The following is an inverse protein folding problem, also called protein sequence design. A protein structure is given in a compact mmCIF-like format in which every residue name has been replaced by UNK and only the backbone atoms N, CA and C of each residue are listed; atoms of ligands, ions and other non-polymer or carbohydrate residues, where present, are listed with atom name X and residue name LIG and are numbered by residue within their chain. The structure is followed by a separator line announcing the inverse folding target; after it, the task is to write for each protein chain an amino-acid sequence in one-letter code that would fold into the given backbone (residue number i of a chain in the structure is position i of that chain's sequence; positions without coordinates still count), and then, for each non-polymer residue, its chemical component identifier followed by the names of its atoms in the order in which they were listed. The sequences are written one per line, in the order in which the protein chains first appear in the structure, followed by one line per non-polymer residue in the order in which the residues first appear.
data_IF_430717665395
#
_entry.id   IF_430717665395
#
_cell.length_a   1.000
_cell.length_b   1.000
_cell.length_c   1.000
_cell.angle_alpha   90.00
_cell.angle_beta   90.00
_cell.angle_gamma   90.00
#
_symmetry.space_group_name_H-M   'P 1'
#
loop_
_entity.id
_entity.type
_entity.pdbx_description
1 polymer ?
#
# COMPACT_ATOMS: atom_id res chain seq x y z
N UNK A 1 -1.30 7.05 -22.92
CA UNK A 1 -0.72 8.09 -23.54
C UNK A 1 0.77 8.17 -23.54
N UNK A 2 1.88 7.67 -24.20
CA UNK A 2 3.65 8.15 -24.04
C UNK A 2 3.44 9.91 -24.79
N UNK A 3 4.03 10.71 -23.95
CA UNK A 3 3.85 12.08 -24.30
C UNK A 3 4.91 12.40 -24.53
N UNK A 4 6.09 12.14 -25.43
CA UNK A 4 7.49 11.85 -25.96
C UNK A 4 7.90 12.96 -26.16
N UNK A 5 7.07 13.87 -26.96
CA UNK A 5 7.42 15.52 -27.67
C UNK A 5 7.39 16.55 -26.44
N UNK A 6 7.45 16.29 -24.96
CA UNK A 6 7.34 16.87 -24.11
C UNK A 6 8.26 17.22 -23.26
N UNK A 7 9.11 18.16 -23.86
CA UNK A 7 10.40 18.07 -22.98
C UNK A 7 10.31 18.51 -20.98
N UNK A 8 11.38 17.40 -20.57
CA UNK A 8 11.58 17.89 -18.80
C UNK A 8 12.65 18.01 -18.91
N UNK A 9 13.00 19.14 -17.78
CA UNK A 9 14.15 19.59 -17.30
C UNK A 9 14.85 18.25 -16.61
N UNK A 10 16.22 17.13 -16.85
CA UNK A 10 16.61 16.74 -16.10
C UNK A 10 17.04 16.98 -14.18
N UNK A 11 16.80 18.24 -14.13
CA UNK A 11 17.21 18.33 -12.77
C UNK A 11 15.73 18.59 -11.92
N UNK A 12 14.58 18.82 -12.75
CA UNK A 12 13.54 19.14 -11.93
C UNK A 12 12.87 18.40 -11.10
N UNK A 13 12.78 18.95 -9.80
CA UNK A 13 12.31 18.35 -8.35
C UNK A 13 11.08 17.12 -8.51
N UNK A 14 10.04 18.16 -8.71
CA UNK A 14 8.79 17.14 -8.94
C UNK A 14 8.67 16.87 -10.73
N UNK A 15 9.11 16.16 -11.27
CA UNK A 15 8.64 16.19 -12.51
C UNK A 15 7.51 15.91 -13.22
N UNK A 16 6.23 15.68 -12.47
CA UNK A 16 5.35 15.53 -13.17
C UNK A 16 4.14 16.53 -12.45
N UNK A 17 5.48 18.15 -12.04
CA UNK A 17 4.26 19.08 -11.44
C UNK A 17 3.36 19.53 -12.79
N UNK A 18 2.26 20.35 -12.81
CA UNK A 18 1.56 20.36 -14.15
C UNK A 18 1.05 19.78 -15.25
N UNK A 19 2.05 18.75 -15.29
CA UNK A 19 1.73 17.52 -16.51
C UNK A 19 0.43 16.74 -16.78
N UNK A 20 -0.33 16.90 -15.44
CA UNK A 20 -1.57 16.03 -14.77
C UNK A 20 -2.57 16.15 -15.74
N UNK A 21 -2.64 17.39 -16.48
CA UNK A 21 -4.03 17.62 -17.58
C UNK A 21 -3.27 17.19 -18.82
N UNK A 22 -2.42 16.87 -19.37
CA UNK A 22 -1.74 17.27 -20.60
C UNK A 22 -2.28 15.62 -21.24
N UNK A 23 -2.66 14.65 -20.11
CA UNK A 23 -3.10 13.73 -21.08
C UNK A 23 -4.36 13.31 -20.87
N UNK A 24 -5.15 14.29 -20.94
CA UNK A 24 -6.77 14.20 -20.77
C UNK A 24 -7.27 13.09 -19.31
N UNK A 25 -8.58 12.12 -20.27
CA UNK A 25 -8.72 11.23 -19.16
C UNK A 25 -7.81 9.87 -19.02
N UNK A 26 -7.02 9.78 -19.94
CA UNK A 26 -5.87 9.05 -20.13
C UNK A 26 -4.55 8.98 -19.27
N UNK A 27 -4.15 7.50 -18.95
CA UNK A 27 -3.22 7.89 -18.35
C UNK A 27 -1.75 8.65 -18.86
N UNK A 28 -1.27 8.98 -18.34
CA UNK A 28 0.11 9.97 -19.21
C UNK A 28 1.68 9.45 -18.54
N UNK A 29 2.41 9.40 -19.49
CA UNK A 29 3.73 8.69 -19.41
C UNK A 29 4.99 9.39 -20.07
N UNK A 30 5.42 10.01 -19.43
CA UNK A 30 6.49 11.17 -19.67
C UNK A 30 8.35 10.66 -19.47
N UNK A 31 8.89 10.98 -20.28
CA UNK A 31 10.17 10.84 -20.50
C UNK A 31 10.74 11.79 -18.83
N UNK A 32 11.68 11.41 -18.47
CA UNK A 32 12.68 11.79 -17.20
C UNK A 32 13.44 10.90 -16.55
N UNK A 33 14.21 11.29 -16.57
CA UNK A 33 15.48 10.53 -15.46
C UNK A 33 15.09 10.00 -14.13
N UNK A 34 14.37 10.69 -13.39
CA UNK A 34 13.85 10.40 -11.76
C UNK A 34 12.46 9.53 -12.32
N UNK A 35 12.28 8.42 -11.37
CA UNK A 35 10.99 8.07 -11.40
C UNK A 35 10.19 8.70 -10.50
N UNK A 36 8.39 8.74 -11.06
CA UNK A 36 7.86 9.42 -10.75
C UNK A 36 6.59 8.56 -10.96
N UNK A 37 5.70 8.46 -10.21
CA UNK A 37 4.23 8.31 -10.43
C UNK A 37 3.35 9.15 -8.90
N UNK A 38 2.32 9.68 -10.11
CA UNK A 38 1.16 10.12 -9.35
C UNK A 38 -0.12 9.78 -9.33
N UNK A 39 -1.22 8.85 -8.82
CA UNK A 39 -2.48 8.85 -8.87
C UNK A 39 -3.46 10.28 -9.39
N UNK A 40 -4.09 10.74 -10.03
CA UNK A 40 -4.63 12.22 -10.31
C UNK A 40 -6.77 11.60 -10.03
N UNK A 41 -7.35 12.14 -9.73
CA UNK A 41 -8.72 12.03 -9.56
C UNK A 41 -9.36 12.08 -10.57
N UNK A 42 -10.24 11.54 -10.54
CA UNK A 42 -11.03 11.08 -11.30
C UNK A 42 -12.81 10.72 -10.54
N UNK A 43 -13.72 10.89 -11.56
CA UNK A 43 -15.21 11.10 -11.06
C UNK A 43 -15.75 9.41 -10.19
N UNK A 44 -15.84 9.41 -8.84
CA UNK A 44 -15.90 8.49 -8.11
C UNK A 44 -16.70 7.35 -8.96
N UNK A 45 -16.41 6.00 -8.79
CA UNK A 45 -16.68 4.82 -9.80
C UNK A 45 -15.87 4.90 -11.46
N UNK A 46 -15.49 5.83 -11.69
CA UNK A 46 -13.80 5.70 -12.61
C UNK A 46 -12.75 5.24 -12.09
N UNK A 47 -12.01 4.23 -12.52
CA UNK A 47 -10.63 4.42 -12.72
C UNK A 47 -9.66 5.53 -12.37
N UNK A 48 -9.27 6.07 -11.07
CA UNK A 48 -8.25 6.98 -11.22
C UNK A 48 -6.83 6.05 -12.57
N UNK A 49 -6.85 8.05 -12.91
CA UNK A 49 -5.62 7.63 -13.63
C UNK A 49 -3.84 7.54 -13.62
N UNK A 50 -3.30 7.06 -14.08
CA UNK A 50 -1.75 7.63 -13.84
C UNK A 50 -0.86 8.55 -14.03
N UNK A 51 -0.19 9.30 -14.04
CA UNK A 51 0.87 10.38 -14.47
C UNK A 51 2.29 9.94 -13.69
N UNK A 52 3.34 9.16 -14.99
CA UNK A 52 4.46 8.36 -14.49
C UNK A 52 5.30 9.28 -15.26
N UNK A 53 6.60 9.11 -14.27
CA UNK A 53 7.69 9.03 -16.00
C UNK A 53 8.87 7.73 -15.36
N UNK A 54 9.40 7.43 -16.74
CA UNK A 54 10.01 6.44 -17.18
C UNK A 54 11.29 6.00 -16.05
N UNK A 55 12.10 6.85 -15.80
CA UNK A 55 13.14 6.65 -15.33
C UNK A 55 14.29 6.74 -17.10
N UNK A 56 15.63 6.59 -17.13
CA UNK A 56 16.87 6.88 -18.25
C UNK A 56 17.81 5.99 -17.87
N UNK A 57 18.05 4.98 -19.29
CA UNK A 57 19.13 4.30 -19.87
C UNK A 57 20.39 4.97 -20.01
N UNK A 58 20.31 6.29 -19.82
CA UNK A 58 21.40 6.87 -20.27
C UNK A 58 22.43 7.39 -19.06
N UNK A 59 23.61 7.38 -19.63
CA UNK A 59 24.43 7.54 -18.22
C UNK A 59 24.49 9.33 -17.83
N UNK A 60 24.46 9.56 -16.18
CA UNK A 60 23.99 10.11 -15.55
C UNK A 60 24.92 11.22 -15.85
N UNK A 61 24.82 12.43 -16.54
CA UNK A 61 25.90 13.67 -17.15
C UNK A 61 25.03 15.04 -16.75
N UNK A 62 25.74 15.21 -15.43
CA UNK A 62 25.18 16.91 -14.66
C UNK A 62 26.34 17.26 -14.20
N UNK A 63 25.84 18.99 -14.25
CA UNK A 63 26.80 20.15 -13.81
C UNK A 63 26.95 19.67 -12.09
N UNK A 64 28.31 20.44 -11.77
CA UNK A 64 28.30 20.53 -10.69
C UNK A 64 27.35 21.41 -9.68
N UNK A 65 26.91 22.02 -10.19
CA UNK A 65 25.70 22.43 -9.77
C UNK A 65 24.66 21.70 -8.25
N UNK A 66 24.26 22.64 -7.16
CA UNK A 66 23.46 21.90 -6.39
C UNK A 66 22.40 21.35 -7.48
N UNK A 67 21.70 21.50 -8.41
CA UNK A 67 20.56 21.16 -9.08
C UNK A 67 21.25 20.06 -10.25
N UNK A 68 22.26 20.10 -10.80
CA UNK A 68 22.84 19.17 -11.15
C UNK A 68 22.90 18.04 -9.80
N UNK A 69 23.75 18.12 -8.99
CA UNK A 69 24.30 17.11 -8.14
C UNK A 69 22.62 16.50 -7.37
N UNK A 70 21.77 16.88 -7.05
CA UNK A 70 20.50 16.53 -7.20
C UNK A 70 19.67 15.63 -7.92
N UNK A 71 20.06 16.37 -9.58
CA UNK A 71 19.88 15.24 -10.62
C UNK A 71 20.41 13.98 -10.73
N UNK A 72 21.18 13.81 -10.12
CA UNK A 72 22.63 12.90 -10.69
C UNK A 72 22.01 11.94 -9.66
N UNK A 73 21.97 12.46 -8.30
CA UNK A 73 21.19 11.24 -7.03
C UNK A 73 20.21 10.53 -7.24
N UNK A 74 18.99 11.20 -7.84
CA UNK A 74 17.89 10.64 -8.19
C UNK A 74 17.52 10.44 -9.31
N UNK A 75 18.60 10.37 -10.47
CA UNK A 75 18.57 9.87 -11.89
C UNK A 75 18.37 7.90 -11.36
N UNK A 76 17.50 7.29 -12.37
CA UNK A 76 17.53 5.84 -12.11
C UNK A 76 17.73 5.15 -13.16
N UNK A 77 18.86 4.33 -13.76
CA UNK A 77 18.48 3.71 -14.71
C UNK A 77 17.32 2.86 -14.95
N UNK A 78 16.37 3.02 -15.73
CA UNK A 78 15.14 2.28 -15.54
C UNK A 78 13.87 2.77 -16.35
N UNK A 79 12.92 1.87 -16.66
CA UNK A 79 12.01 1.75 -17.99
C UNK A 79 11.14 1.65 -17.41
N UNK A 80 9.71 2.11 -17.87
CA UNK A 80 8.36 1.28 -17.39
C UNK A 80 7.84 0.65 -18.31
N UNK A 81 7.63 -1.00 -17.85
CA UNK A 81 6.48 -1.76 -18.98
C UNK A 81 5.33 -1.14 -18.34
N UNK A 82 4.54 -1.48 -19.87
CA UNK A 82 3.66 -1.16 -20.55
C UNK A 82 2.70 -2.37 -20.71
N UNK A 83 1.99 -3.07 -20.14
CA UNK A 83 1.17 -4.06 -20.41
C UNK A 83 -0.52 -3.26 -21.00
N UNK A 84 -1.02 -3.59 -22.23
CA UNK A 84 -2.26 -3.13 -22.54
C UNK A 84 -2.47 -4.72 -23.65
N UNK A 85 -4.23 -4.51 -22.84
CA UNK A 85 -4.99 -5.38 -23.73
C UNK A 85 -6.23 -5.09 -24.32
N UNK A 86 -6.11 -3.76 -24.70
CA UNK A 86 -7.51 -2.98 -25.12
C UNK A 86 -7.94 -2.71 -24.44
N UNK A 87 -8.30 -2.77 -23.04
CA UNK A 87 -8.98 -2.30 -22.00
C UNK A 87 -8.51 -1.90 -20.87
N UNK A 88 -7.50 -2.70 -20.43
CA UNK A 88 -6.99 -2.26 -19.20
C UNK A 88 -5.00 -1.68 -19.25
N UNK A 89 -4.69 -0.74 -18.71
CA UNK A 89 -3.54 -0.89 -18.92
C UNK A 89 -2.67 -0.79 -17.83
N UNK A 90 -1.84 -1.75 -17.55
CA UNK A 90 -0.70 -2.48 -16.51
C UNK A 90 -0.02 -1.64 -16.52
N UNK A 91 1.35 -0.75 -15.44
CA UNK A 91 2.67 -0.27 -15.54
C UNK A 91 3.22 -0.73 -14.67
N UNK A 92 4.42 -1.19 -15.11
CA UNK A 92 5.49 -1.52 -13.94
C UNK A 92 6.79 -1.16 -14.36
N UNK A 93 7.10 -0.29 -13.10
CA UNK A 93 8.68 0.51 -13.18
C UNK A 93 9.69 -0.37 -13.26
N UNK A 94 10.50 -0.55 -14.11
CA UNK A 94 12.01 -1.18 -13.83
C UNK A 94 12.67 -0.37 -13.16
N UNK A 95 13.73 -0.67 -12.30
CA UNK A 95 14.19 0.13 -11.51
C UNK A 95 16.33 -0.91 -11.26
N UNK A 96 16.83 -0.77 -12.10
CA UNK A 96 17.91 -1.32 -12.24
C UNK A 96 19.19 -0.87 -11.29
N UNK A 97 19.67 -1.96 -10.94
CA UNK A 97 21.03 -2.16 -9.55
C UNK A 97 21.79 -1.82 -10.46
N UNK A 98 23.37 -0.98 -9.65
CA UNK A 98 24.56 -0.63 -10.20
C UNK A 98 25.12 -1.93 -11.12
N UNK A 99 24.61 -2.57 -10.78
CA UNK A 99 25.24 -3.73 -11.96
C UNK A 99 24.31 -3.56 -13.58
N UNK A 100 23.40 -2.85 -13.63
CA UNK A 100 22.39 -2.81 -14.91
C UNK A 100 21.53 -3.91 -15.00
N UNK A 101 21.18 -5.20 -13.59
CA UNK A 101 20.64 -6.17 -13.12
C UNK A 101 19.16 -4.88 -13.22
N UNK A 102 17.86 -6.13 -13.41
CA UNK A 102 16.77 -5.29 -12.50
C UNK A 102 15.47 -6.57 -12.78
N UNK A 103 14.51 -6.57 -12.45
CA UNK A 103 13.47 -7.33 -11.84
C UNK A 103 12.20 -7.12 -12.41
N UNK A 104 11.24 -8.14 -12.85
CA UNK A 104 10.01 -7.81 -13.40
C UNK A 104 9.61 -8.82 -12.73
N UNK A 105 8.54 -8.99 -11.65
CA UNK A 105 7.29 -10.22 -11.15
C UNK A 105 8.56 -11.12 -10.65
N UNK A 106 8.59 -12.09 -11.06
CA UNK A 106 9.18 -13.28 -10.14
C UNK A 106 10.43 -13.12 -11.21
N UNK A 107 11.08 -12.47 -12.41
CA UNK A 107 12.18 -12.68 -13.33
C UNK A 107 13.03 -11.49 -12.79
N UNK A 108 14.50 -12.32 -12.69
CA UNK A 108 15.44 -11.21 -13.29
C UNK A 108 15.99 -10.99 -14.16
N UNK A 109 16.71 -10.31 -14.78
CA UNK A 109 17.56 -9.67 -15.60
C UNK A 109 19.05 -9.52 -15.79
N UNK A 110 19.90 -9.95 -16.37
CA UNK A 110 21.31 -9.33 -16.17
C UNK A 110 22.08 -9.54 -17.55
N UNK A 111 22.71 -8.27 -17.37
CA UNK A 111 23.84 -8.21 -18.98
C UNK A 111 24.21 -9.18 -19.33
N UNK A 112 24.70 -10.07 -18.49
CA UNK A 112 25.72 -11.15 -18.92
C UNK A 112 25.06 -12.75 -20.16
N UNK A 113 23.40 -12.54 -19.25
CA UNK A 113 23.05 -13.51 -19.60
C UNK A 113 21.24 -13.24 -19.67
N UNK A 114 20.64 -12.88 -21.28
CA UNK A 114 18.88 -12.85 -21.18
C UNK A 114 18.23 -13.95 -20.28
N UNK A 115 18.80 -14.93 -19.54
CA UNK A 115 18.26 -15.82 -19.18
C UNK A 115 17.82 -15.16 -17.79
N UNK A 116 16.07 -15.14 -18.07
CA UNK A 116 15.08 -15.12 -17.05
C UNK A 116 15.39 -16.70 -15.69
N UNK A 117 15.80 -15.88 -14.38
CA UNK A 117 16.35 -16.46 -13.31
C UNK A 117 15.13 -16.47 -12.21
N UNK A 118 13.85 -17.25 -11.97
CA UNK A 118 13.31 -17.21 -11.10
C UNK A 118 13.77 -16.42 -9.56
N UNK A 119 13.12 -15.97 -9.06
CA UNK A 119 13.32 -15.87 -7.82
C UNK A 119 12.09 -15.26 -6.64
N UNK A 120 12.62 -15.24 -5.71
CA UNK A 120 11.32 -14.69 -4.68
C UNK A 120 11.54 -12.98 -4.50
N UNK A 121 10.04 -12.25 -4.01
CA UNK A 121 10.35 -11.25 -3.88
C UNK A 121 10.35 -10.87 -2.27
N UNK A 122 11.00 -9.74 -1.90
CA UNK A 122 11.24 -9.39 -0.45
C UNK A 122 10.41 -9.36 0.22
N UNK A 123 9.40 -8.33 -0.09
CA UNK A 123 8.32 -7.74 0.50
C UNK A 123 7.29 -7.75 -0.80
N UNK A 124 5.74 -8.19 -0.22
CA UNK A 124 4.92 -7.03 -0.61
C UNK A 124 3.94 -6.44 0.14
N UNK A 125 4.25 -5.09 -0.07
CA UNK A 125 3.00 -4.41 0.69
C UNK A 125 1.93 -4.27 0.24
N UNK A 126 0.52 -4.83 0.89
CA UNK A 126 -0.80 -4.68 0.24
C UNK A 126 -1.15 -3.27 0.60
N UNK A 127 -2.16 -2.57 -0.46
CA UNK A 127 -2.87 -1.32 -0.16
C UNK A 127 -3.96 -1.73 0.94
N UNK A 128 -4.08 -0.17 1.62
CA UNK A 128 -5.39 -0.36 2.75
C UNK A 128 -5.84 -1.29 2.80
N UNK A 129 -6.35 -2.71 3.94
CA UNK A 129 -6.62 -3.92 3.90
C UNK A 129 -8.70 -3.54 4.16
N UNK A 130 -8.76 -2.65 4.91
CA UNK A 130 -10.24 -2.29 5.71
C UNK A 130 -10.92 -4.40 5.78
N UNK A 131 -10.25 -4.59 6.82
CA UNK A 131 -10.61 -5.98 6.56
C UNK A 131 -12.30 -6.40 6.34
N UNK A 132 -13.31 -5.62 7.14
CA UNK A 132 -14.60 -6.21 6.74
C UNK A 132 -15.02 -5.27 5.44
N UNK A 133 -14.31 -4.18 4.91
CA UNK A 133 -14.64 -3.97 3.40
C UNK A 133 -13.74 -4.17 2.51
N UNK A 134 -12.87 -5.26 2.42
CA UNK A 134 -12.46 -5.20 1.52
C UNK A 134 -12.69 -5.46 -0.11
N UNK A 135 -12.15 -5.29 -1.44
CA UNK A 135 -12.73 -5.90 -2.13
C UNK A 135 -12.13 -7.48 -2.43
N UNK A 136 -13.09 -8.14 -2.65
CA UNK A 136 -12.70 -9.55 -2.69
C UNK A 136 -12.10 -9.99 -3.53
N UNK A 137 -12.39 -9.61 -5.18
CA UNK A 137 -11.97 -9.86 -6.25
C UNK A 137 -10.40 -9.32 -6.38
N UNK A 138 -9.96 -8.19 -5.79
CA UNK A 138 -8.58 -7.82 -5.40
C UNK A 138 -7.76 -8.65 -4.88
N UNK A 139 -8.27 -9.20 -3.38
CA UNK A 139 -7.81 -9.72 -2.55
C UNK A 139 -7.65 -11.73 -3.58
N UNK A 140 -8.45 -12.16 -4.15
CA UNK A 140 -8.72 -12.84 -5.12
C UNK A 140 -7.31 -13.09 -5.95
N UNK A 141 -7.16 -11.74 -6.62
CA UNK A 141 -6.18 -11.37 -7.43
C UNK A 141 -4.67 -11.26 -6.95
N UNK A 142 -4.73 -10.86 -5.26
CA UNK A 142 -3.30 -10.62 -4.79
C UNK A 142 -2.46 -12.03 -4.46
N UNK A 143 -4.04 -12.68 -3.23
CA UNK A 143 -3.39 -13.60 -2.29
C UNK A 143 -4.12 -14.95 -2.72
N UNK A 144 -5.25 -14.95 -3.47
CA UNK A 144 -6.36 -16.01 -2.61
C UNK A 144 -6.17 -17.18 -4.06
N UNK A 145 -5.82 -16.54 -5.22
CA UNK A 145 -6.41 -17.17 -6.55
C UNK A 145 -4.90 -18.42 -6.70
N UNK A 146 -5.07 -18.68 -7.71
CA UNK A 146 -4.08 -20.18 -7.90
C UNK A 146 -3.00 -18.56 -8.55
N UNK A 147 -3.26 -18.19 -9.38
CA UNK A 147 -2.66 -17.30 -10.44
C UNK A 147 -2.34 -15.63 -9.71
N UNK A 148 -2.96 -15.83 -8.06
CA UNK A 148 -2.39 -14.65 -7.95
C UNK A 148 -1.25 -13.77 -8.08
N UNK A 149 -1.20 -12.76 -7.55
CA UNK A 149 0.05 -12.14 -7.55
C UNK A 149 0.79 -12.32 -5.89
N UNK A 150 0.82 -13.13 -4.95
CA UNK A 150 1.12 -13.81 -4.10
C UNK A 150 2.26 -15.19 -4.97
N UNK A 151 0.96 -16.00 -5.40
CA UNK A 151 1.42 -17.07 -5.76
C UNK A 151 2.43 -16.82 -7.06
N UNK A 152 2.77 -15.79 -7.62
CA UNK A 152 3.57 -15.10 -8.76
C UNK A 152 5.14 -15.03 -8.21
N UNK A 153 4.85 -14.10 -7.10
CA UNK A 153 5.93 -13.25 -6.44
C UNK A 153 6.92 -14.03 -5.66
N UNK A 154 5.84 -15.42 -5.13
CA UNK A 154 6.03 -15.68 -3.98
C UNK A 154 6.93 -15.14 -2.50
N UNK A 155 6.13 -13.88 -2.01
CA UNK A 155 7.06 -12.99 -1.15
C UNK A 155 7.65 -13.97 -0.23
N UNK A 156 8.53 -13.32 0.47
CA UNK A 156 9.27 -13.56 1.99
C UNK A 156 8.61 -13.05 3.29
N UNK A 157 8.00 -11.49 2.98
CA UNK A 157 7.51 -11.13 4.13
C UNK A 157 6.01 -10.09 3.51
N UNK A 158 5.01 -10.72 4.05
CA UNK A 158 4.02 -9.16 3.32
C UNK A 158 3.42 -8.55 4.77
N UNK A 159 3.41 -7.32 3.90
CA UNK A 159 3.23 -6.33 5.20
C UNK A 159 1.44 -5.24 4.74
N UNK A 160 0.93 -5.07 6.21
CA UNK A 160 -0.41 -4.55 6.28
C UNK A 160 -0.82 -3.49 6.36
N UNK A 161 -1.47 -2.78 6.05
CA UNK A 161 -1.74 -1.70 6.68
C UNK A 161 -3.26 -1.20 6.81
N UNK A 162 -3.74 -0.75 7.49
CA UNK A 162 -5.06 -0.21 8.01
C UNK A 162 -6.06 -1.97 8.01
N UNK A 163 -5.47 -2.71 8.38
CA UNK A 163 -6.34 -4.21 8.41
C UNK A 163 -7.38 -4.32 9.16
N UNK A 164 -7.54 -3.16 10.24
CA UNK A 164 -8.97 -3.24 11.00
C UNK A 164 -10.07 -1.71 10.18
N UNK A 165 -10.95 -1.88 9.80
CA UNK A 165 -12.02 -0.90 9.03
C UNK A 165 -12.24 0.01 10.63
N UNK A 166 -13.12 -0.77 11.28
CA UNK A 166 -13.68 -0.53 12.42
C UNK A 166 -14.77 0.75 12.71
N UNK A 167 -15.57 0.01 11.21
CA UNK A 167 -17.09 1.19 11.16
C UNK A 167 -18.16 0.57 11.87
N UNK A 168 -17.90 -0.82 12.33
CA UNK A 168 -18.82 -0.86 13.15
C UNK A 168 -19.45 0.19 14.50
N UNK A 169 -17.89 0.69 14.74
CA UNK A 169 -18.29 1.80 16.15
C UNK A 169 -17.02 2.76 15.60
N UNK A 170 -17.24 3.26 14.50
CA UNK A 170 -16.17 4.28 14.27
C UNK A 170 -16.95 5.90 15.00
N UNK A 171 -16.03 6.59 15.12
CA UNK A 171 -16.17 7.95 15.53
C UNK A 171 -16.42 8.87 14.87
N UNK A 172 -16.43 8.42 13.46
CA UNK A 172 -16.41 9.25 12.20
C UNK A 172 -18.16 8.96 11.56
N UNK A 173 -19.11 8.00 12.44
CA UNK A 173 -20.13 7.84 12.07
C UNK A 173 -20.87 8.89 12.85
N UNK A 174 -22.23 9.46 11.96
CA UNK A 174 -23.31 10.29 12.53
C UNK A 174 -24.47 9.55 12.95
N UNK A 175 -25.24 9.97 13.45
CA UNK A 175 -26.50 9.30 13.67
C UNK A 175 -27.04 8.54 12.97
N UNK A 176 -27.19 9.17 11.90
CA UNK A 176 -28.13 8.39 10.71
C UNK A 176 -26.81 6.97 10.50
N UNK A 177 -25.63 7.00 10.47
CA UNK A 177 -24.35 6.54 9.59
C UNK A 177 -24.79 5.31 10.99
N UNK A 178 -24.85 5.40 12.19
CA UNK A 178 -24.92 4.25 13.17
C UNK A 178 -26.44 3.37 13.41
N UNK A 179 -27.61 4.20 13.01
CA UNK A 179 -28.98 3.87 12.75
C UNK A 179 -28.91 3.02 11.48
N UNK A 180 -28.41 3.16 10.18
CA UNK A 180 -28.04 2.26 8.99
C UNK A 180 -27.21 0.78 9.19
N UNK A 181 -26.30 1.13 10.34
CA UNK A 181 -25.73 -0.31 10.82
C UNK A 181 -26.52 -0.64 11.85
N UNK A 182 -26.89 -0.55 12.81
CA UNK A 182 -27.81 -0.81 13.74
C UNK A 182 -28.78 -1.92 12.84
N UNK A 183 -29.33 -1.39 11.92
CA UNK A 183 -30.69 -1.67 11.01
C UNK A 183 -30.17 -2.85 9.88
N UNK A 184 -28.46 -3.00 9.78
CA UNK A 184 -28.01 -4.33 8.94
C UNK A 184 -27.52 -4.80 9.86
N UNK A 185 -27.19 -4.78 11.14
CA UNK A 185 -26.24 -6.21 12.00
C UNK A 185 -25.28 -5.60 11.67
N UNK A 186 -24.58 -3.96 11.10
CA UNK A 186 -23.23 -3.98 11.08
C UNK A 186 -22.43 -3.04 12.13
N UNK A 187 -22.97 -3.08 13.08
CA UNK A 187 -22.99 -2.63 14.33
C UNK A 187 -21.53 -3.35 15.52
N UNK A 188 -21.41 -4.79 15.56
CA UNK A 188 -20.96 -5.61 15.93
C UNK A 188 -19.70 -5.50 15.83
N UNK A 189 -19.20 -5.08 16.87
CA UNK A 189 -17.50 -4.89 16.65
C UNK A 189 -17.26 -5.76 16.76
N UNK A 190 -17.45 -6.83 17.80
CA UNK A 190 -17.12 -8.49 18.22
C UNK A 190 -16.61 -8.83 16.95
N UNK A 191 -17.99 -9.15 15.42
CA UNK A 191 -17.72 -9.95 14.36
C UNK A 191 -17.22 -9.30 13.71
N UNK A 192 -16.61 -7.91 13.24
CA UNK A 192 -15.73 -7.24 12.73
C UNK A 192 -14.10 -7.69 12.74
N UNK A 193 -14.18 -7.96 14.68
CA UNK A 193 -12.76 -8.21 14.93
C UNK A 193 -12.70 -9.67 14.71
N UNK A 194 -13.71 -10.73 14.50
CA UNK A 194 -13.69 -12.17 14.31
C UNK A 194 -13.27 -12.21 12.75
N UNK A 195 -13.73 -11.43 12.43
CA UNK A 195 -13.93 -11.60 10.56
C UNK A 195 -12.35 -10.98 9.96
N UNK A 196 -12.00 -9.52 10.91
CA UNK A 196 -10.73 -9.13 10.27
C UNK A 196 -9.58 -10.29 10.89
N UNK A 197 -9.65 -10.86 12.26
CA UNK A 197 -8.53 -12.11 12.39
C UNK A 197 -8.88 -13.02 11.48
N UNK A 198 -10.10 -13.54 11.24
CA UNK A 198 -10.21 -14.62 10.26
C UNK A 198 -9.48 -13.96 9.23
N UNK A 199 -9.13 -13.15 8.39
CA UNK A 199 -8.50 -13.04 7.05
C UNK A 199 -7.55 -12.76 7.31
N UNK A 200 -6.61 -12.09 8.05
CA UNK A 200 -5.28 -11.96 8.75
C UNK A 200 -4.76 -13.58 9.03
N UNK A 201 -5.42 -14.14 9.45
CA UNK A 201 -5.59 -15.50 9.46
C UNK A 201 -4.86 -16.64 7.92
N UNK A 202 -5.84 -16.23 7.18
CA UNK A 202 -5.98 -16.55 5.97
C UNK A 202 -4.77 -15.60 4.51
N UNK A 203 -4.94 -14.83 4.96
CA UNK A 203 -3.83 -14.17 4.16
C UNK A 203 -2.47 -14.77 4.58
N UNK A 204 -2.33 -14.99 6.05
CA UNK A 204 -1.13 -15.49 6.83
C UNK A 204 -0.68 -17.41 5.69
N UNK A 205 -1.86 -17.91 5.80
CA UNK A 205 -1.56 -19.29 5.50
C UNK A 205 -1.91 -19.28 4.13
N UNK A 206 -2.64 -18.18 3.27
CA UNK A 206 -2.14 -18.87 1.92
C UNK A 206 -1.34 -18.34 1.30
N UNK A 207 -0.40 -17.27 1.30
CA UNK A 207 0.57 -16.09 0.43
C UNK A 207 1.49 -16.95 0.08
N UNK A 208 1.66 -17.54 1.15
CA UNK A 208 2.99 -18.47 1.12
C UNK A 208 4.39 -17.97 1.93
N UNK A 209 3.86 -16.75 2.53
CA UNK A 209 4.99 -15.39 3.01
C UNK A 209 5.27 -15.98 4.45
N UNK A 210 6.43 -16.14 4.50
CA UNK A 210 6.86 -16.62 6.23
C UNK A 210 7.37 -16.03 7.17
N UNK A 211 6.66 -14.55 6.77
CA UNK A 211 5.93 -13.43 7.75
C UNK A 211 4.70 -13.19 7.31
N UNK A 212 3.88 -12.48 8.49
CA UNK A 212 3.03 -11.27 8.06
C UNK A 212 3.22 -10.27 9.06
N UNK A 213 3.43 -8.81 8.37
CA UNK A 213 3.78 -7.80 9.28
C UNK A 213 2.43 -6.53 9.73
N UNK A 214 2.06 -6.44 10.27
CA UNK A 214 1.06 -5.05 10.57
C UNK A 214 1.58 -3.96 10.89
N UNK A 215 1.57 -3.07 10.27
CA UNK A 215 2.27 -1.89 10.60
C UNK A 215 1.07 -1.43 11.30
N UNK A 216 1.74 0.03 12.15
CA UNK A 216 0.89 0.66 12.97
C UNK A 216 0.63 1.64 12.22
N UNK A 217 -1.34 1.64 12.37
CA UNK A 217 -2.18 2.62 11.46
C UNK A 217 -3.06 3.18 12.28
N UNK A 218 -3.69 4.25 11.47
CA UNK A 218 -4.78 5.05 12.46
C UNK A 218 -5.88 4.34 12.48
N UNK A 219 -6.33 3.01 11.97
CA UNK A 219 -7.48 2.78 12.02
C UNK A 219 -6.54 1.74 13.27
N UNK A 220 -6.15 1.22 13.58
CA UNK A 220 -5.79 0.50 14.77
C UNK A 220 -5.93 1.20 16.25
N UNK A 221 -5.94 2.64 15.90
CA UNK A 221 -6.13 3.47 17.14
C UNK A 221 -7.71 3.59 17.33
N UNK A 222 -8.58 3.38 16.34
CA UNK A 222 -10.02 3.87 16.61
C UNK A 222 -10.76 2.85 17.74
N UNK A 223 -10.02 1.53 17.79
CA UNK A 223 -10.37 0.76 18.80
C UNK A 223 -9.79 1.47 20.13
N UNK A 224 -8.77 2.05 19.97
CA UNK A 224 -8.21 2.77 21.04
C UNK A 224 -9.18 4.27 21.86
N UNK A 225 -9.65 5.16 20.72
CA UNK A 225 -10.56 5.64 20.61
C UNK A 225 -11.87 5.59 21.58
N UNK A 226 -12.84 4.61 21.02
CA UNK A 226 -13.30 3.46 20.95
C UNK A 226 -13.56 3.28 22.82
N UNK A 227 -12.74 2.99 23.09
CA UNK A 227 -12.55 2.18 24.35
C UNK A 227 -12.46 3.39 25.37
N UNK A 228 -11.91 4.81 25.02
CA UNK A 228 -11.55 5.72 25.43
C UNK A 228 -13.24 6.49 26.71
N UNK A 229 -13.93 6.41 25.21
CA UNK A 229 -14.85 7.50 25.26
C UNK A 229 -15.86 6.43 26.27
N UNK A 230 -15.96 6.98 27.28
CA UNK A 230 -17.50 6.50 28.31
C UNK A 230 -18.60 6.06 27.66
N UNK A 231 -19.09 6.57 27.34
CA UNK A 231 -20.15 6.63 26.68
C UNK A 231 -20.57 5.15 26.14
N UNK A 232 -19.33 4.76 25.01
CA UNK A 232 -19.61 3.21 24.89
C UNK A 232 -19.58 2.01 25.40
N UNK A 233 -19.51 2.35 27.06
CA UNK A 233 -19.67 1.82 28.24
C UNK A 233 -21.07 0.86 28.10
N UNK A 234 -21.94 1.99 27.85
CA UNK A 234 -23.66 1.83 27.92
C UNK A 234 -24.12 0.88 26.74
N UNK A 235 -23.33 0.58 25.73
CA UNK A 235 -23.22 0.05 24.51
C UNK A 235 -23.68 -1.48 24.66
N UNK A 236 -25.37 -1.59 24.73
CA UNK A 236 -25.57 -2.95 24.98
C UNK A 236 -25.29 -4.42 24.22
N UNK A 237 -24.91 -3.78 22.75
CA UNK A 237 -24.44 -4.70 21.76
C UNK A 237 -23.11 -4.92 22.01
N UNK A 238 -22.28 -4.11 22.02
CA UNK A 238 -20.92 -4.04 22.34
C UNK A 238 -20.00 -4.24 23.38
N UNK A 239 -21.28 -4.72 24.71
CA UNK A 239 -20.65 -4.44 25.64
C UNK A 239 -19.71 -5.65 26.34
N UNK A 240 -19.50 -6.96 25.99
CA UNK A 240 -18.76 -8.06 26.12
C UNK A 240 -17.42 -7.38 25.24
N UNK A 241 -17.31 -7.48 24.22
CA UNK A 241 -16.05 -7.28 23.35
C UNK A 241 -15.61 -5.57 24.17
N UNK A 242 -16.35 -4.71 24.80
CA UNK A 242 -15.99 -3.32 25.25
C UNK A 242 -14.72 -3.63 26.37
N UNK A 243 -15.66 -4.38 27.37
CA UNK A 243 -15.67 -4.15 28.79
C UNK A 243 -14.58 -5.45 28.95
N UNK A 244 -14.16 -6.46 28.10
CA UNK A 244 -13.20 -7.47 27.97
C UNK A 244 -12.43 -6.70 27.50
N UNK A 245 -11.93 -6.02 25.98
CA UNK A 245 -10.67 -5.42 25.74
C UNK A 245 -10.44 -4.62 26.81
N UNK A 246 -11.18 -3.72 27.48
CA UNK A 246 -10.85 -2.42 28.13
C UNK A 246 -10.02 -3.46 29.48
N UNK A 247 -10.73 -4.08 29.79
CA UNK A 247 -10.28 -4.79 31.15
C UNK A 247 -8.49 -5.34 30.76
N UNK A 248 -8.67 -6.13 29.79
CA UNK A 248 -7.24 -6.47 29.37
C UNK A 248 -5.87 -5.77 29.13
N UNK A 249 -6.69 -4.31 28.64
CA UNK A 249 -5.54 -3.53 28.67
C UNK A 249 -5.04 -2.90 29.67
N UNK A 250 -6.09 -2.29 30.77
CA UNK A 250 -5.81 -2.10 31.90
C UNK A 250 -4.85 -2.88 32.89
N UNK A 251 -5.18 -4.28 32.93
CA UNK A 251 -4.14 -5.14 33.27
C UNK A 251 -2.81 -5.43 32.97
N UNK A 252 -2.98 -5.17 31.43
CA UNK A 252 -1.41 -4.71 31.14
C UNK A 252 -0.99 -3.58 31.27
N UNK A 253 -1.38 -2.48 31.33
CA UNK A 253 -1.12 -1.18 32.12
C UNK A 253 -0.84 -1.28 33.42
N UNK A 254 -1.36 -2.02 34.23
CA UNK A 254 -1.21 -2.07 35.75
C UNK A 254 0.01 -2.94 36.05
N UNK A 255 0.75 -3.76 35.07
CA UNK A 255 1.55 -4.88 34.36
C UNK A 255 2.73 -4.36 34.59
N UNK A 256 2.51 -2.68 34.35
CA UNK A 256 3.78 -1.90 33.23
C UNK A 256 4.31 -2.93 31.74
N UNK A 257 3.03 -3.48 31.22
CA UNK A 257 3.24 -3.83 29.74
C UNK A 257 2.05 -2.95 28.74
N UNK A 258 2.47 -3.26 27.57
CA UNK A 258 2.13 -2.42 26.49
C UNK A 258 0.97 -3.44 25.53
N UNK A 259 0.13 -3.40 25.19
CA UNK A 259 -1.03 -4.04 24.84
C UNK A 259 -1.85 -3.17 23.61
N UNK A 260 -1.16 -3.69 22.35
CA UNK A 260 -2.40 -3.39 21.37
C UNK A 260 -3.97 -4.19 21.37
N UNK A 261 -4.94 -3.51 21.33
CA UNK A 261 -6.17 -4.56 21.49
C UNK A 261 -6.08 -5.14 20.39
N UNK A 262 -5.87 -4.50 19.04
CA UNK A 262 -6.34 -5.64 17.76
C UNK A 262 -5.07 -7.17 17.91
N UNK A 263 -3.98 -6.78 18.81
CA UNK A 263 -3.19 -7.81 18.51
C UNK A 263 -3.94 -8.57 20.01
N UNK A 264 -4.05 -8.14 20.93
CA UNK A 264 -5.03 -9.05 21.75
C UNK A 264 -5.92 -10.05 21.36
N UNK A 265 -6.29 -9.87 20.42
CA UNK A 265 -7.68 -10.01 19.65
C UNK A 265 -7.18 -11.29 18.47
N UNK A 266 -5.85 -10.70 17.55
CA UNK A 266 -5.58 -11.88 16.84
C UNK A 266 -4.80 -13.00 17.51
N UNK A 267 -3.93 -12.84 18.81
CA UNK A 267 -3.38 -14.07 19.96
C UNK A 267 -4.71 -14.48 20.36
N UNK A 268 -5.12 -14.21 20.73
CA UNK A 268 -6.77 -15.09 21.32
C UNK A 268 -7.65 -15.79 20.33
N UNK A 269 -7.89 -15.14 19.30
CA UNK A 269 -8.68 -15.63 18.31
C UNK A 269 -7.95 -16.61 17.11
N UNK A 270 -6.85 -16.28 16.89
CA UNK A 270 -5.69 -17.24 15.96
C UNK A 270 -5.16 -18.04 16.51
N UNK A 271 -5.59 -19.40 16.46
CA UNK A 271 -4.44 -20.40 17.33
C UNK A 271 -3.08 -20.80 16.88
N UNK A 272 -2.69 -20.08 15.91
CA UNK A 272 -0.85 -20.24 15.04
C UNK A 272 -1.17 -18.79 14.53
N UNK A 273 -0.23 -18.02 15.65
CA UNK A 273 0.11 -16.69 15.30
C UNK A 273 1.20 -16.02 14.94
N UNK A 274 1.50 -17.40 14.97
CA UNK A 274 3.64 -17.35 15.12
C UNK A 274 3.96 -16.44 13.83
N UNK A 275 3.68 -16.49 12.58
CA UNK A 275 4.12 -15.46 11.31
C UNK A 275 3.04 -14.08 11.73
N UNK A 276 2.41 -14.20 12.86
CA UNK A 276 2.02 -12.67 12.41
C UNK A 276 2.64 -11.74 13.37
N UNK A 277 3.18 -10.73 13.06
CA UNK A 277 3.93 -9.88 13.81
C UNK A 277 3.01 -7.90 13.55
N UNK A 278 3.03 -7.65 14.64
CA UNK A 278 2.22 -6.17 15.12
C UNK A 278 3.71 -5.14 15.56
N UNK A 279 3.74 -4.23 14.96
CA UNK A 279 4.85 -3.42 14.78
C UNK A 279 4.03 -2.01 15.43
N UNK A 280 4.57 -1.65 17.01
CA UNK A 280 4.24 -0.11 17.56
C UNK A 280 4.29 1.17 16.27
N UNK A 281 3.91 2.09 16.32
CA UNK A 281 3.59 3.39 15.71
C UNK A 281 5.64 3.43 15.51
N UNK A 282 6.09 3.34 16.38
CA UNK A 282 7.57 4.25 16.51
C UNK A 282 8.84 2.93 15.87
N UNK A 283 8.30 1.60 15.74
CA UNK A 283 9.24 0.73 15.83
C UNK A 283 9.54 0.76 14.49
N UNK A 284 10.57 0.45 14.15
CA UNK A 284 11.24 0.39 12.94
C UNK A 284 11.24 -1.20 12.31
N UNK A 285 10.82 -1.37 11.33
CA UNK A 285 10.75 -2.48 10.39
C UNK A 285 11.56 -2.70 8.88
N UNK A 286 12.68 -2.32 8.86
CA UNK A 286 13.77 -2.43 7.98
C UNK A 286 13.92 -4.15 7.10
N UNK A 287 14.03 -3.95 5.47
CA UNK A 287 14.33 -5.07 4.58
C UNK A 287 15.13 -3.96 3.28
N UNK A 288 16.94 -4.66 3.44
CA UNK A 288 17.52 -3.90 2.40
C UNK A 288 17.63 -2.52 2.38
N UNK A 289 17.56 -1.95 3.47
CA UNK A 289 17.78 -0.18 3.77
C UNK A 289 16.15 0.38 3.54
N UNK A 290 14.96 -0.40 3.24
CA UNK A 290 13.48 0.31 2.89
C UNK A 290 13.00 0.21 3.96
N UNK A 291 12.19 1.26 4.53
CA UNK A 291 11.51 1.73 5.80
C UNK A 291 10.15 0.98 5.56
N UNK A 292 9.47 0.21 5.93
CA UNK A 292 7.95 -0.35 6.31
C UNK A 292 7.18 -0.26 7.07
N UNK A 293 7.44 0.38 8.15
CA UNK A 293 7.00 0.26 9.88
C UNK A 293 5.99 1.95 9.19
N UNK A 294 6.01 2.71 8.86
CA UNK A 294 5.49 3.75 8.45
C UNK A 294 4.24 3.66 7.99
N UNK A 295 3.17 4.04 8.18
CA UNK A 295 1.55 3.65 7.61
C UNK A 295 1.62 5.33 6.58
N UNK A 296 1.77 6.53 7.23
CA UNK A 296 2.04 7.43 5.93
C UNK A 296 0.86 8.60 6.56
N UNK A 297 0.12 8.28 7.76
CA UNK A 297 -0.57 9.24 8.15
C UNK A 297 -0.07 10.12 9.17
N UNK A 298 0.98 10.24 9.55
CA UNK A 298 1.79 11.01 10.42
C UNK A 298 3.16 11.14 9.33
N UNK A 299 3.51 12.81 9.60
CA UNK A 299 4.78 12.67 9.05
C UNK A 299 6.08 13.59 10.40
N UNK A 300 6.82 14.06 9.67
CA UNK A 300 7.50 14.42 10.61
C UNK A 300 7.10 15.18 11.90
N UNK A 301 7.68 14.94 13.19
CA UNK A 301 7.43 15.38 14.41
C UNK A 301 5.43 15.60 14.06
N UNK A 302 5.04 14.29 13.92
CA UNK A 302 3.69 14.22 14.26
C UNK A 302 2.34 15.80 13.17
N UNK A 303 3.42 16.03 12.42
CA UNK A 303 2.54 16.48 11.02
C UNK A 303 1.60 15.53 10.04
N UNK A 304 0.60 16.36 9.54
CA UNK A 304 -0.16 15.28 8.70
C UNK A 304 0.68 14.92 7.76
N UNK A 305 0.78 13.46 7.13
CA UNK A 305 1.59 12.75 6.39
C UNK A 305 1.39 12.96 4.67
N UNK A 306 2.29 13.11 4.00
CA UNK A 306 1.95 12.69 2.73
C UNK A 306 3.33 12.07 1.91
N UNK A 307 2.91 11.83 1.10
CA UNK A 307 3.73 11.00 0.05
C UNK A 307 5.00 12.07 -0.53
N UNK A 308 5.20 13.39 -0.26
CA UNK A 308 5.87 13.94 -0.73
C UNK A 308 6.62 14.88 0.82
N UNK A 309 6.16 14.98 1.72
CA UNK A 309 6.25 15.14 3.04
C UNK A 309 7.40 14.61 3.64
N UNK A 310 7.04 12.78 3.46
CA UNK A 310 7.89 11.92 3.51
C UNK A 310 9.23 12.22 3.19
N UNK A 311 9.55 12.20 1.72
CA UNK A 311 10.52 12.48 0.91
C UNK A 311 11.87 13.28 1.97
N UNK A 312 11.38 14.28 2.64
CA UNK A 312 12.56 14.78 3.66
C UNK A 312 13.07 14.21 4.33
N UNK A 313 12.70 12.95 4.57
CA UNK A 313 13.34 11.91 5.70
C UNK A 313 14.78 11.25 5.27
N UNK A 314 15.06 11.54 3.38
CA UNK A 314 16.10 11.09 2.94
C UNK A 314 16.05 9.30 3.05
N UNK A 315 15.11 8.76 3.51
CA UNK A 315 14.60 7.43 3.78
C UNK A 315 14.59 6.88 2.46
N UNK A 316 14.10 5.52 2.28
CA UNK A 316 13.78 4.44 1.57
C UNK A 316 12.59 4.37 2.32
N UNK A 317 10.99 4.45 1.99
CA UNK A 317 9.70 4.40 2.44
C UNK A 317 9.13 3.35 1.87
N UNK A 318 8.23 2.50 2.05
CA UNK A 318 7.16 1.99 1.66
C UNK A 318 5.62 2.58 2.81
N UNK A 319 4.89 3.21 2.28
CA UNK A 319 3.63 3.44 3.47
C UNK A 319 2.12 3.22 2.86
N UNK A 320 1.18 3.29 3.18
CA UNK A 320 -0.15 3.13 3.15
C UNK A 320 -1.11 4.53 3.06
N UNK A 321 -2.19 4.62 4.02
CA UNK A 321 -3.07 5.49 4.32
C UNK A 321 -3.69 6.61 3.43
N UNK A 322 -3.23 6.99 2.35
CA UNK A 322 -4.02 7.84 1.25
C UNK A 322 -4.91 7.23 0.32
N UNK A 323 -4.45 5.99 0.32
CA UNK A 323 -5.00 5.49 -0.37
C UNK A 323 -4.94 5.49 -2.39
N UNK A 324 -4.61 6.45 -2.60
CA UNK A 324 -4.08 6.82 -3.61
C UNK A 324 -2.27 6.14 -4.12
N UNK A 325 -2.04 5.60 -5.16
CA UNK A 325 -0.92 5.36 -5.35
C UNK A 325 0.22 6.21 -5.67
N UNK A 326 1.51 6.08 -5.33
CA UNK A 326 2.33 7.16 -5.78
C UNK A 326 3.88 7.07 -5.72
N UNK A 327 4.72 7.63 -6.20
CA UNK A 327 6.56 7.28 -6.21
C UNK A 327 7.01 8.77 -5.94
N UNK A 328 7.40 8.77 -5.26
CA UNK A 328 8.89 10.45 -4.44
C UNK A 328 9.75 10.49 -4.41
N UNK A 329 10.63 10.48 -4.59
CA UNK A 329 12.12 10.40 -3.96
C UNK A 329 12.56 9.27 -3.30
N UNK A 330 12.19 8.15 -3.54
CA UNK A 330 12.49 6.34 -2.84
C UNK A 330 11.73 6.16 -1.70
N UNK A 331 10.40 6.96 -1.82
CA UNK A 331 8.98 6.71 -1.12
C UNK A 331 8.42 6.66 -2.04
N UNK A 332 7.23 5.09 -1.71
CA UNK A 332 6.49 4.43 -2.49
C UNK A 332 5.47 4.27 -1.70
N UNK A 333 4.05 4.73 -2.17
CA UNK A 333 2.92 4.50 -1.41
C UNK A 333 2.29 3.45 -2.38
N UNK A 334 1.19 2.88 -1.41
CA UNK A 334 0.75 1.87 -2.03
C UNK A 334 -1.28 2.89 -2.08
N UNK A 335 -2.13 1.77 -2.40
CA UNK A 335 -3.00 2.03 -2.74
C UNK A 335 -3.88 1.59 -1.80
N UNK A 336 -5.51 0.87 -2.14
CA UNK A 336 -6.06 0.01 -1.45
C UNK A 336 -6.33 -1.15 -1.72
N UNK A 337 -6.69 -1.97 -0.85
CA UNK A 337 -7.44 -3.08 -0.94
C UNK A 337 -8.83 -3.35 -0.63
N UNK A 338 -9.27 -2.17 -0.28
CA UNK A 338 -10.75 -2.01 0.07
C UNK A 338 -11.87 -2.11 -0.94
N UNK A 339 -12.95 -1.94 -0.64
CA UNK A 339 -13.80 -0.99 -1.28
C UNK A 339 -13.47 0.36 -2.32
N UNK A 340 -13.68 0.46 -3.77
CA UNK A 340 -13.54 2.29 -3.80
C UNK A 340 -14.87 2.92 -3.66
N UNK A 341 -15.77 2.77 -2.76
CA UNK A 341 -16.43 3.47 -2.03
C UNK A 341 -16.77 3.03 -1.09
N UNK A 342 -16.06 3.65 0.24
CA UNK A 342 -16.19 3.61 1.42
C UNK A 342 -17.28 4.60 2.02
N UNK A 343 -17.68 5.65 1.68
CA UNK A 343 -18.82 6.91 1.98
C UNK A 343 -18.11 7.67 2.66
N UNK A 344 -16.63 7.99 3.25
CA UNK A 344 -16.32 8.82 3.36
C UNK A 344 -15.64 10.02 1.79
N UNK A 345 -14.94 8.70 1.58
CA UNK A 345 -14.74 9.48 -0.23
C UNK A 345 -15.05 10.00 -0.84
N UNK A 346 -15.26 11.39 -1.26
CA UNK A 346 -16.36 11.98 -1.90
C UNK A 346 -16.28 12.96 -2.81
N UNK A 347 -16.69 13.62 -3.92
CA UNK A 347 -16.26 14.20 -5.13
C UNK A 347 -15.38 13.52 -6.40
N UNK A 348 -14.16 13.89 -6.06
CA UNK A 348 -13.42 12.76 -7.17
C UNK A 348 -12.27 12.46 -6.15
N UNK A 349 -11.80 10.65 -6.74
CA UNK A 349 -11.05 9.96 -6.15
C UNK A 349 -9.84 9.59 -6.79
N UNK A 350 -8.78 9.21 -6.44
CA UNK A 350 -7.85 9.00 -6.84
C UNK A 350 -6.94 7.57 -6.34
N UNK A 351 -7.87 7.36 -5.35
CA UNK A 351 -7.81 5.61 -5.26
C UNK A 351 -7.89 4.75 -6.11
N UNK A 352 -6.37 3.76 -5.85
CA UNK A 352 -6.75 2.78 -6.96
C UNK A 352 -6.33 1.44 -6.06
N UNK A 353 -6.54 0.12 -6.61
CA UNK A 353 -6.19 -0.91 -5.90
C UNK A 353 -4.91 -1.28 -6.51
N UNK A 354 -3.82 -1.23 -5.15
CA UNK A 354 -2.23 -1.13 -5.69
C UNK A 354 -1.25 -1.60 -4.57
N UNK A 355 -0.80 -2.27 -4.84
CA UNK A 355 0.56 -3.07 -3.87
C UNK A 355 1.84 -2.48 -4.11
N UNK A 356 3.06 -2.78 -3.30
CA UNK A 356 4.49 -2.40 -3.42
C UNK A 356 4.69 -3.75 -3.27
N UNK A 357 5.88 -3.96 -4.66
CA UNK A 357 7.11 -5.21 -4.24
C UNK A 357 8.03 -4.78 -4.28
N UNK A 358 9.13 -5.26 -3.14
CA UNK A 358 10.31 -5.23 -2.87
C UNK A 358 11.10 -6.80 -3.65
N UNK A 359 11.97 -6.23 -4.48
CA UNK A 359 13.29 -7.36 -5.18
C UNK A 359 13.96 -7.61 -4.60
N UNK A 360 14.81 -8.59 -4.81
CA UNK A 360 16.25 -8.81 -3.97
C UNK A 360 17.47 -7.65 -3.89
N UNK A 361 17.35 -7.13 -4.80
CA UNK A 361 18.08 -5.98 -5.13
C UNK A 361 17.94 -4.49 -4.33
N UNK A 362 16.88 -4.64 -3.45
CA UNK A 362 16.04 -3.29 -2.75
C UNK A 362 15.55 -2.59 -3.78
N UNK A 363 15.16 -2.53 -4.68
CA UNK A 363 14.35 -1.48 -5.78
C UNK A 363 12.95 -2.50 -5.60
N UNK A 364 12.28 -1.80 -6.04
CA UNK A 364 10.41 -1.51 -5.92
C UNK A 364 9.92 -1.23 -7.31
N UNK A 365 8.43 -1.77 -7.34
CA UNK A 365 7.86 -1.55 -8.27
C UNK A 365 6.20 -1.14 -7.82
N UNK A 366 5.66 -0.49 -8.03
CA UNK A 366 4.17 -0.40 -7.86
C UNK A 366 3.58 -1.48 -8.98
N UNK A 367 2.52 -2.23 -8.28
CA UNK A 367 1.35 -3.04 -9.49
C UNK A 367 0.53 -2.46 -8.80
N UNK A 368 -1.02 -2.58 -10.07
CA UNK A 368 -2.21 -2.27 -9.70
C UNK A 368 -2.74 -3.46 -10.09
N UNK A 369 -3.88 -3.71 -9.41
CA UNK A 369 -5.41 -4.45 -10.26
C UNK A 369 -6.14 -3.74 -10.37
N UNK A 370 -6.29 -4.23 -11.61
CA UNK A 370 -7.37 -3.40 -13.12
C UNK A 370 -8.29 -4.53 -12.70
N UNK A 371 -9.39 -4.06 -12.17
CA UNK A 371 -10.94 -5.37 -12.70
C UNK A 371 -10.24 -7.29 -12.52
N UNK A 372 -9.91 -6.98 -11.09
CA UNK A 372 -9.55 -8.70 -10.81
C UNK A 372 -7.90 -8.69 -11.36
N UNK A 373 -7.11 -8.17 -12.22
CA UNK A 373 -5.91 -8.00 -12.95
C UNK A 373 -4.76 -8.00 -12.35
N UNK A 374 -3.59 -8.17 -12.30
CA UNK A 374 -2.18 -7.66 -11.78
C UNK A 374 -1.26 -7.45 -13.05
N UNK A 375 -1.83 -7.91 -14.50
CA UNK A 375 -1.29 -8.30 -15.73
C UNK A 375 -2.09 -8.36 -16.60
N UNK A 376 -1.87 -7.69 -17.65
CA UNK A 376 -2.52 -8.19 -18.94
C UNK A 376 -2.64 -9.27 -19.09
N UNK A 377 -4.30 -10.04 -19.46
CA UNK A 377 -4.24 -11.55 -19.87
C UNK A 377 -3.51 -11.63 -21.39
N UNK A 378 -2.63 -13.09 -20.87
CA UNK A 378 -1.67 -13.66 -22.11
C UNK A 378 -2.59 -14.43 -23.06
N UNK A 379 -3.50 -14.40 -23.16
CA UNK A 379 -4.59 -15.16 -24.38
C UNK A 379 -4.89 -14.11 -25.49
N UNK A 380 -3.80 -14.72 -26.42
CA UNK A 380 -3.81 -14.16 -28.18
C UNK A 380 -2.22 -13.56 -28.21
N UNK A 381 -1.17 -14.28 -27.94
CA UNK A 381 -0.54 -14.17 -28.85
C UNK A 381 -0.20 -15.30 -29.45
N UNK A 382 -0.58 -16.64 -30.17
CA UNK A 382 -0.32 -17.28 -31.14
C UNK A 382 -0.51 -17.14 -32.63
#
# INVERSE_FOLDING_TARGET
MLLADVPTQPTAVRPLSGLHTMSGESHGIFGHPKIALESVATGIGKSSKFVLTTGAVTRPVYSQSKAGKKGEFHQVQGAVVVEWDGANAHFRHLNAGKDGSFYDLDQKYSTSNAKRLSHRAKVLTLGDLHGVRHDRGVLEATVFGKDSLASRLRPETIVLHDVLDFQSASHHNDFFDKFRLRKSSGDDVATEIRETVALIGRIADESGASQVVLAGSNHNEHIYKWLEDHRNATDVQNAIVYHETKLAMLNAIAANEDLDPLEYWVRKLLPDSSKVHFLKRDESFSVDGVEYSQHGDQGINGARGSLHGMTKAGAKLVIGHSHSPGIADGVYQVGTSSSMSMGYNTGLSSWAHTHCVQYENGKRSLISIINGQWCANQTEAA
#
